data_IF_896921072618
#
_entry.id   IF_896921072618
#
_cell.length_a   1.000
_cell.length_b   1.000
_cell.length_c   1.000
_cell.angle_alpha   90.00
_cell.angle_beta   90.00
_cell.angle_gamma   90.00
#
_symmetry.space_group_name_H-M   'P 1'
#
loop_
_entity.id
_entity.type
_entity.pdbx_description
1 polymer ?
#
# COMPACT_ATOMS: atom_id res chain seq x y z
N UNK A 1 15.72 -20.25 7.12
CA UNK A 1 15.88 -19.18 6.84
C UNK A 1 16.44 -17.66 7.18
N UNK A 2 17.84 -17.74 7.07
CA UNK A 2 17.76 -15.76 7.54
C UNK A 2 16.55 -14.79 7.05
N UNK A 3 16.03 -13.91 7.84
CA UNK A 3 15.40 -12.95 7.66
C UNK A 3 15.72 -12.41 7.09
N UNK A 4 15.45 -11.59 5.32
CA UNK A 4 16.17 -10.80 4.89
C UNK A 4 16.48 -9.50 5.42
N UNK A 5 17.27 -8.62 5.81
CA UNK A 5 16.84 -7.25 6.58
C UNK A 5 15.88 -6.54 5.88
N UNK A 6 15.11 -6.37 6.74
CA UNK A 6 14.28 -4.94 6.33
C UNK A 6 14.55 -4.04 6.76
N UNK A 7 13.81 -2.83 5.38
CA UNK A 7 14.01 -1.54 5.81
C UNK A 7 13.38 -0.94 7.79
N UNK A 8 13.80 0.27 8.39
CA UNK A 8 12.78 0.73 9.24
C UNK A 8 11.61 1.09 8.23
N UNK A 9 10.42 1.18 9.56
CA UNK A 9 8.95 1.75 9.13
C UNK A 9 9.77 3.21 8.49
N UNK A 10 8.93 3.51 7.65
CA UNK A 10 8.71 4.66 6.81
C UNK A 10 9.88 4.76 6.28
N UNK A 11 10.94 3.75 5.78
CA UNK A 11 11.85 4.09 5.59
C UNK A 11 12.05 4.69 3.91
N UNK A 12 12.95 5.32 3.41
CA UNK A 12 13.15 5.43 1.73
C UNK A 12 11.79 6.86 1.31
N UNK A 13 12.38 6.98 0.82
CA UNK A 13 10.99 7.98 -0.74
C UNK A 13 10.98 7.54 -1.67
N UNK A 14 9.37 7.48 -1.94
CA UNK A 14 9.12 7.56 -3.54
C UNK A 14 8.19 8.77 -4.28
N UNK A 15 7.97 8.70 -5.35
CA UNK A 15 7.43 9.65 -5.82
C UNK A 15 6.14 8.46 -6.78
N UNK A 16 5.17 8.93 -5.77
CA UNK A 16 3.37 8.33 -6.24
C UNK A 16 3.17 9.26 -6.70
N UNK A 17 2.42 8.83 -8.18
CA UNK A 17 2.00 9.90 -8.95
C UNK A 17 0.50 10.45 -8.40
N UNK A 18 -0.19 10.01 -7.56
CA UNK A 18 -1.13 10.65 -6.73
C UNK A 18 -0.95 10.89 -5.21
N UNK A 19 -0.93 11.68 -4.53
CA UNK A 19 -1.70 11.61 -2.95
C UNK A 19 -2.12 10.61 -2.84
N UNK A 20 -1.90 10.35 -1.45
CA UNK A 20 -2.87 9.31 -0.73
C UNK A 20 -4.34 9.61 -0.79
N UNK A 21 -4.97 10.42 -0.81
CA UNK A 21 -6.21 11.15 -0.50
C UNK A 21 -6.60 10.61 -1.80
N UNK A 22 -6.12 10.95 -2.93
CA UNK A 22 -6.07 10.51 -4.67
C UNK A 22 -6.58 9.03 -4.79
N UNK A 23 -4.98 8.83 -4.81
CA UNK A 23 -5.34 6.72 -4.64
C UNK A 23 -6.63 6.28 -3.69
N UNK A 24 -6.77 6.79 -2.61
CA UNK A 24 -7.54 6.05 -1.46
C UNK A 24 -9.34 6.09 -2.60
N UNK A 25 -9.43 7.19 -3.28
CA UNK A 25 -10.67 7.89 -3.64
C UNK A 25 -10.94 6.71 -5.04
N UNK A 26 -9.58 6.94 -5.83
CA UNK A 26 -9.50 5.95 -7.35
C UNK A 26 -10.14 4.84 -6.94
N UNK A 27 -9.14 3.99 -5.98
CA UNK A 27 -9.55 2.37 -5.70
C UNK A 27 -11.23 2.39 -4.78
N UNK A 28 -11.66 3.46 -4.40
CA UNK A 28 -12.79 3.25 -3.78
C UNK A 28 -14.06 3.15 -4.94
N UNK A 29 -13.74 3.81 -5.93
CA UNK A 29 -14.50 4.68 -7.06
C UNK A 29 -14.62 3.29 -7.97
N UNK A 30 -13.22 2.51 -7.94
CA UNK A 30 -12.92 1.60 -8.92
C UNK A 30 -12.67 0.25 -8.41
N UNK A 31 -13.69 -0.44 -7.46
CA UNK A 31 -13.64 -1.73 -6.82
C UNK A 31 -13.11 -2.91 -7.72
N UNK A 32 -12.67 -3.99 -7.50
CA UNK A 32 -11.98 -5.07 -8.15
C UNK A 32 -10.84 -4.42 -9.87
N UNK A 33 -10.00 -3.50 -9.24
CA UNK A 33 -9.29 -2.63 -10.63
C UNK A 33 -8.42 -3.41 -10.35
N UNK A 34 -7.73 -3.97 -11.13
CA UNK A 34 -6.34 -4.76 -11.08
C UNK A 34 -5.59 -3.64 -11.74
N UNK A 35 -4.01 -3.73 -11.34
CA UNK A 35 -3.04 -3.00 -11.42
C UNK A 35 -1.59 -3.90 -11.85
N UNK A 36 -0.56 -3.12 -12.04
CA UNK A 36 0.32 -3.91 -12.93
C UNK A 36 1.78 -2.96 -11.85
N UNK A 37 1.88 -3.72 -11.24
CA UNK A 37 3.58 -3.19 -10.90
C UNK A 37 4.62 -3.35 -12.18
N UNK A 38 5.97 -1.98 -11.36
CA UNK A 38 7.24 -2.23 -12.70
C UNK A 38 7.52 -3.32 -13.36
N UNK A 39 7.40 -4.64 -12.31
CA UNK A 39 7.89 -6.30 -12.57
C UNK A 39 7.15 -6.89 -13.00
N UNK A 40 5.73 -6.61 -13.73
CA UNK A 40 4.84 -7.06 -14.39
C UNK A 40 3.88 -7.70 -13.46
N UNK A 41 3.84 -7.99 -12.25
CA UNK A 41 3.04 -8.75 -11.58
C UNK A 41 1.92 -7.79 -11.09
N UNK A 42 0.54 -8.98 -11.10
CA UNK A 42 -0.97 -8.12 -11.40
C UNK A 42 -1.25 -7.93 -9.71
N UNK A 43 -2.10 -7.04 -9.40
CA UNK A 43 -2.58 -7.02 -7.97
C UNK A 43 -3.82 -5.94 -8.16
N UNK A 44 -4.40 -6.51 -6.88
CA UNK A 44 -5.39 -5.53 -6.51
C UNK A 44 -5.35 -4.42 -5.54
N UNK A 45 -6.66 -3.72 -5.00
CA UNK A 45 -6.27 -2.82 -3.71
C UNK A 45 -7.84 -2.42 -3.53
N UNK A 46 -8.08 -2.57 -2.29
CA UNK A 46 -8.98 -2.26 -1.24
C UNK A 46 -8.95 -1.04 -0.37
N UNK A 47 -10.22 -0.15 -0.59
CA UNK A 47 -9.74 1.13 0.02
C UNK A 47 -10.98 0.78 1.00
N UNK A 48 -10.30 0.90 2.99
CA UNK A 48 -11.06 0.28 4.02
C UNK A 48 -10.54 2.03 4.99
N UNK A 49 -11.75 1.98 6.06
CA UNK A 49 -11.63 2.54 7.07
C UNK A 49 -11.15 1.60 8.40
N UNK A 50 -9.93 1.54 9.09
CA UNK A 50 -9.31 0.51 9.98
C UNK A 50 -10.50 0.80 11.57
N UNK A 51 -10.98 -0.32 11.66
CA UNK A 51 -11.78 -0.05 12.86
C UNK A 51 -11.19 -0.68 13.79
N UNK A 52 -10.09 -1.25 14.17
CA UNK A 52 -9.38 -1.13 15.48
C UNK A 52 -7.83 -1.15 15.37
N UNK A 53 -7.23 -0.38 16.52
CA UNK A 53 -5.74 -0.62 16.39
C UNK A 53 -5.09 0.54 16.86
N UNK A 54 -3.70 1.08 16.64
CA UNK A 54 -3.54 2.79 16.46
C UNK A 54 -3.86 3.57 15.82
N UNK A 55 -3.69 2.72 14.45
CA UNK A 55 -4.60 3.64 13.46
C UNK A 55 -6.22 3.48 13.20
N UNK A 56 -7.13 3.14 14.54
CA UNK A 56 -8.44 3.45 14.18
C UNK A 56 -9.10 4.57 13.92
N UNK A 57 -9.87 4.38 13.04
CA UNK A 57 -10.74 5.27 12.18
C UNK A 57 -9.97 5.99 10.80
N UNK A 58 -8.97 5.40 10.70
CA UNK A 58 -8.04 5.97 9.42
C UNK A 58 -8.21 5.05 7.99
N UNK A 59 -8.07 5.91 7.56
CA UNK A 59 -7.76 5.41 5.96
C UNK A 59 -6.57 4.71 5.66
N UNK A 60 -6.74 2.92 4.61
CA UNK A 60 -6.12 2.37 4.63
C UNK A 60 -6.51 1.74 3.19
N UNK A 61 -5.39 1.71 2.54
CA UNK A 61 -5.36 0.95 1.33
C UNK A 61 -4.71 -0.31 1.67
N UNK A 62 -5.32 -1.13 0.49
CA UNK A 62 -4.86 -2.95 0.96
C UNK A 62 -4.29 -3.80 -0.13
N UNK A 63 -3.20 -3.94 -0.60
CA UNK A 63 -2.80 -4.64 -1.48
C UNK A 63 -2.61 -5.94 -1.78
N UNK A 64 -3.07 -6.07 -2.65
CA UNK A 64 -3.41 -7.88 -3.39
C UNK A 64 -3.33 -8.73 -3.98
N UNK A 65 -2.75 -9.76 -3.71
CA UNK A 65 -2.25 -10.59 -5.19
C UNK A 65 -2.99 -12.02 -4.71
N UNK A 66 -3.56 -12.24 -6.00
CA UNK A 66 -4.39 -13.92 -5.52
C UNK A 66 -5.88 -13.47 -4.46
N UNK A 67 -6.18 -12.32 -4.21
CA UNK A 67 -7.43 -11.99 -3.20
C UNK A 67 -6.24 -11.96 -1.49
N UNK A 68 -5.12 -12.33 -2.04
CA UNK A 68 -3.99 -12.68 -0.24
C UNK A 68 -3.46 -10.61 -0.31
N UNK A 69 -3.75 -10.42 1.21
CA UNK A 69 -2.92 -9.28 1.35
C UNK A 69 -1.70 -9.66 1.27
N UNK A 70 -0.69 -8.63 0.61
CA UNK A 70 0.88 -8.96 0.58
C UNK A 70 1.00 -7.93 1.25
N UNK A 71 0.50 -6.72 1.34
CA UNK A 71 0.72 -5.03 1.95
C UNK A 71 -0.06 -4.18 2.56
N UNK A 72 -0.20 -3.11 3.22
CA UNK A 72 -1.41 -1.67 3.31
C UNK A 72 -0.23 -0.64 3.62
N UNK A 73 -0.70 0.43 3.53
CA UNK A 73 -0.54 1.70 3.81
C UNK A 73 -1.33 2.33 4.17
N UNK A 74 -1.38 3.48 5.07
CA UNK A 74 -1.81 4.26 5.75
C UNK A 74 -1.14 5.78 5.34
N UNK A 75 -2.04 7.04 5.17
CA UNK A 75 -1.53 7.64 4.68
C UNK A 75 -0.12 8.25 5.67
N UNK A 76 0.59 7.92 6.13
CA UNK A 76 1.71 7.74 7.26
C UNK A 76 2.60 7.40 6.05
N UNK A 77 2.64 5.72 5.50
CA UNK A 77 3.48 5.12 4.84
C UNK A 77 3.49 6.07 3.31
N UNK A 78 2.59 6.67 2.93
CA UNK A 78 2.54 7.31 1.66
C UNK A 78 3.88 7.81 1.40
N UNK A 79 4.53 7.64 -0.15
CA UNK A 79 5.66 8.05 -0.35
C UNK A 79 6.58 7.76 -0.05
N UNK A 80 6.77 6.10 1.13
CA UNK A 80 7.62 5.50 1.59
C UNK A 80 7.75 4.28 1.19
N UNK A 81 8.95 3.62 0.93
CA UNK A 81 9.06 2.63 0.82
C UNK A 81 8.64 1.35 1.44
N UNK A 82 9.09 1.46 2.77
CA UNK A 82 8.11 0.63 3.94
C UNK A 82 7.07 1.32 4.74
N UNK A 83 5.95 0.24 4.56
CA UNK A 83 5.04 0.87 5.84
C UNK A 83 5.57 0.81 7.70
N UNK A 84 4.14 1.01 8.03
CA UNK A 84 4.67 0.91 9.41
C UNK A 84 5.16 -0.54 10.35
N UNK A 85 4.95 -1.57 9.63
CA UNK A 85 5.43 -2.61 9.80
C UNK A 85 6.54 -3.19 8.81
N UNK A 86 7.07 -2.30 8.25
CA UNK A 86 8.37 -2.68 7.90
C UNK A 86 8.17 -3.41 6.00
N UNK A 87 6.98 -3.66 5.96
CA UNK A 87 6.71 -4.16 4.69
C UNK A 87 6.84 -3.10 3.47
N UNK A 88 7.69 -4.00 2.27
CA UNK A 88 7.79 -2.70 1.06
C UNK A 88 6.54 -2.82 0.13
N UNK A 89 6.29 -1.54 0.01
CA UNK A 89 4.96 -1.29 -0.51
C UNK A 89 5.05 -0.09 -1.56
N UNK A 90 6.46 0.52 -2.26
CA UNK A 90 6.64 1.28 -3.43
C UNK A 90 6.55 0.85 -4.51
N UNK A 91 6.38 -0.61 -4.68
CA UNK A 91 5.95 -1.75 -6.30
C UNK A 91 4.88 -1.15 -6.50
N UNK A 92 4.27 -1.18 -5.30
CA UNK A 92 2.28 -1.35 -5.40
C UNK A 92 2.38 0.47 -5.52
N UNK A 93 2.76 1.20 -4.28
CA UNK A 93 2.25 2.77 -4.36
C UNK A 93 1.93 3.62 -5.51
N UNK A 94 3.37 3.14 -6.36
CA UNK A 94 4.02 3.84 -7.17
C UNK A 94 2.95 4.18 -8.68
N UNK A 95 2.15 2.31 -8.97
CA UNK A 95 1.13 2.13 -9.91
C UNK A 95 -0.22 2.69 -10.09
N UNK A 96 -0.54 3.43 -8.67
CA UNK A 96 -1.79 3.98 -8.38
C UNK A 96 -1.84 5.39 -8.64
#
# INVERSE_FOLDING_TARGET
MPKRPTRDPHSGFVNNPKTFQQAYEEITNNPGRTYRTDAGTLFECEARITSKGPHEGEKLIIFKQDGIEMARAYECCWGKQTNCNRTYIDSYSREI
#
